data_IF_383556539070
#
_entry.id   IF_383556539070
#
_cell.length_a   1.000
_cell.length_b   1.000
_cell.length_c   1.000
_cell.angle_alpha   90.00
_cell.angle_beta   90.00
_cell.angle_gamma   90.00
#
_symmetry.space_group_name_H-M   'P 1'
#
loop_
_entity.id
_entity.type
_entity.pdbx_description
1 polymer ?
#
# COMPACT_ATOMS: atom_id res chain seq x y z
N UNK A 1 2.18 17.39 58.94
CA UNK A 1 0.66 17.24 59.30
C UNK A 1 -0.28 17.12 57.57
N UNK A 2 0.39 18.04 56.87
CA UNK A 2 -0.64 17.54 55.25
C UNK A 2 -1.02 16.05 54.86
N UNK A 3 0.14 15.21 55.04
CA UNK A 3 -0.68 14.04 54.62
C UNK A 3 -1.71 13.07 55.19
N UNK A 4 -1.54 13.23 56.42
CA UNK A 4 -3.05 13.07 57.17
C UNK A 4 -4.00 13.57 57.12
N UNK A 5 -4.09 14.91 56.50
CA UNK A 5 -5.50 15.13 56.29
C UNK A 5 -6.14 14.58 54.57
N UNK A 6 -4.81 14.32 53.24
CA UNK A 6 -5.30 13.81 52.38
C UNK A 6 -6.21 12.75 52.47
N UNK A 7 -5.57 12.17 53.27
CA UNK A 7 -5.68 10.09 54.21
C UNK A 7 -7.40 10.47 54.08
N UNK A 8 -7.60 11.27 55.30
CA UNK A 8 -8.85 11.31 55.54
C UNK A 8 -9.69 12.17 54.97
N UNK A 9 -9.67 12.71 53.72
CA UNK A 9 -10.65 13.12 52.77
C UNK A 9 -10.75 12.43 52.14
N UNK A 10 -9.88 10.99 51.91
CA UNK A 10 -9.94 9.71 50.54
C UNK A 10 -11.06 9.04 51.26
N UNK A 11 -10.89 9.31 52.53
CA UNK A 11 -11.75 7.75 52.90
C UNK A 11 -13.07 8.46 53.25
N UNK A 12 -13.28 9.82 53.58
CA UNK A 12 -14.61 10.28 53.46
C UNK A 12 -15.21 10.27 51.58
N UNK A 13 -14.59 10.27 50.82
CA UNK A 13 -14.95 10.67 49.29
C UNK A 13 -15.35 8.59 49.22
N UNK A 14 -14.55 7.95 49.85
CA UNK A 14 -14.53 6.51 49.49
C UNK A 14 -16.24 6.04 49.88
N UNK A 15 -16.32 6.34 51.46
CA UNK A 15 -17.67 6.30 52.19
C UNK A 15 -18.75 6.96 51.65
N UNK A 16 -18.85 8.09 51.33
CA UNK A 16 -19.85 8.90 50.46
C UNK A 16 -20.30 7.99 48.95
N UNK A 17 -18.84 7.74 48.11
CA UNK A 17 -19.41 6.86 47.23
C UNK A 17 -20.11 5.48 47.37
N UNK A 18 -19.76 4.91 48.82
CA UNK A 18 -20.21 3.77 48.64
C UNK A 18 -21.58 4.02 49.24
N UNK A 19 -21.96 5.17 49.75
CA UNK A 19 -23.12 5.27 50.34
C UNK A 19 -24.39 5.32 49.10
N UNK A 20 -23.41 5.85 47.85
CA UNK A 20 -24.82 6.13 46.91
C UNK A 20 -24.51 4.74 45.84
N UNK A 21 -24.25 3.96 46.18
CA UNK A 21 -24.11 2.48 45.60
C UNK A 21 -25.69 1.87 44.81
N UNK A 22 -26.60 2.23 43.92
CA UNK A 22 -27.69 2.10 43.35
C UNK A 22 -27.77 0.43 43.79
N UNK A 23 -26.51 -0.37 43.58
CA UNK A 23 -26.43 -2.06 42.93
C UNK A 23 -25.98 -2.93 44.03
N UNK A 24 -26.14 -2.19 45.66
CA UNK A 24 -25.81 -2.51 46.84
C UNK A 24 -26.81 -3.82 47.32
N UNK A 25 -28.05 -4.07 46.71
CA UNK A 25 -29.01 -4.73 47.30
C UNK A 25 -29.50 -5.72 46.19
N UNK A 26 -28.57 -5.57 44.84
CA UNK A 26 -29.02 -6.14 43.70
C UNK A 26 -29.41 -7.99 44.07
N UNK A 27 -30.89 -8.41 43.89
CA UNK A 27 -30.58 -10.33 44.25
C UNK A 27 -30.97 -11.02 42.68
N UNK A 28 -30.29 -10.28 41.29
CA UNK A 28 -30.43 -10.66 40.49
C UNK A 28 -29.43 -11.80 40.05
N UNK A 29 -29.38 -11.92 38.74
CA UNK A 29 -28.36 -12.65 37.82
C UNK A 29 -27.01 -11.77 37.58
N UNK A 30 -26.04 -12.80 37.50
CA UNK A 30 -24.44 -11.60 37.17
C UNK A 30 -24.14 -11.24 35.82
N UNK A 31 -25.15 -11.95 34.84
CA UNK A 31 -25.28 -11.20 33.35
C UNK A 31 -26.48 -9.45 33.93
N UNK A 32 -27.13 -10.13 34.80
CA UNK A 32 -27.77 -8.67 34.35
C UNK A 32 -27.33 -7.62 35.76
N UNK A 33 -26.50 -7.71 36.82
CA UNK A 33 -25.48 -6.87 37.23
C UNK A 33 -24.85 -6.35 36.23
N UNK A 34 -24.10 -6.87 35.63
CA UNK A 34 -23.14 -6.26 34.66
C UNK A 34 -24.19 -5.14 33.61
N UNK A 35 -24.92 -5.57 33.18
CA UNK A 35 -26.04 -5.18 32.29
C UNK A 35 -26.28 -3.59 32.87
N UNK A 36 -26.79 -3.54 34.40
CA UNK A 36 -27.25 -2.52 34.96
C UNK A 36 -25.98 -1.71 35.22
N UNK A 37 -25.26 -2.19 35.41
CA UNK A 37 -23.96 -1.70 36.02
C UNK A 37 -23.53 -0.88 34.32
N UNK A 38 -23.50 -1.47 33.64
CA UNK A 38 -23.31 -0.44 31.91
C UNK A 38 -24.52 0.33 31.64
N UNK A 39 -25.26 -0.38 31.60
CA UNK A 39 -27.07 0.96 31.22
C UNK A 39 -26.66 2.32 32.52
N UNK A 40 -26.04 2.03 33.70
CA UNK A 40 -26.34 3.51 34.49
C UNK A 40 -24.95 4.43 34.38
N UNK A 41 -23.60 3.33 34.01
CA UNK A 41 -22.48 4.06 33.21
C UNK A 41 -23.05 4.81 31.99
N UNK A 42 -24.03 4.45 31.17
CA UNK A 42 -24.08 4.61 29.76
C UNK A 42 -24.97 5.88 30.39
N UNK A 43 -25.83 5.92 30.46
CA UNK A 43 -26.69 7.27 31.13
C UNK A 43 -25.51 8.29 32.10
N UNK A 44 -24.72 8.07 32.68
CA UNK A 44 -23.97 8.68 33.44
C UNK A 44 -23.05 9.49 32.13
N UNK A 45 -22.80 9.09 31.80
CA UNK A 45 -21.73 9.54 30.29
C UNK A 45 -22.43 9.68 29.30
N UNK A 46 -23.44 9.77 29.29
CA UNK A 46 -24.56 9.34 27.81
C UNK A 46 -23.99 10.73 26.77
N UNK A 47 -23.62 11.97 27.35
CA UNK A 47 -23.23 12.92 26.47
C UNK A 47 -21.46 12.44 25.66
N UNK A 48 -21.07 11.73 26.73
CA UNK A 48 -19.61 11.67 25.99
C UNK A 48 -19.46 10.15 24.90
N UNK A 49 -20.82 9.47 25.01
CA UNK A 49 -20.55 8.16 24.48
C UNK A 49 -21.35 8.74 23.25
N UNK A 50 -22.25 9.85 23.32
CA UNK A 50 -22.57 10.20 21.67
C UNK A 50 -21.66 10.84 21.39
N UNK A 51 -20.91 11.86 21.91
CA UNK A 51 -19.75 12.41 21.09
C UNK A 51 -19.02 10.91 20.30
N UNK A 52 -18.40 9.89 21.00
CA UNK A 52 -17.56 9.05 20.71
C UNK A 52 -18.92 8.36 19.74
N UNK A 53 -19.66 7.98 19.84
CA UNK A 53 -20.29 7.41 18.08
C UNK A 53 -20.66 8.31 17.04
N UNK A 54 -21.06 9.67 17.60
CA UNK A 54 -20.52 10.49 16.42
C UNK A 54 -19.54 10.56 16.02
N UNK A 55 -17.80 10.52 16.19
CA UNK A 55 -16.87 10.53 16.16
C UNK A 55 -16.89 9.30 15.32
N UNK A 56 -16.87 7.94 15.45
CA UNK A 56 -16.88 7.03 14.54
C UNK A 56 -17.78 7.07 13.63
N UNK A 57 -18.76 7.42 13.50
CA UNK A 57 -19.54 7.98 12.48
C UNK A 57 -19.18 8.64 11.30
N UNK A 58 -18.76 9.60 12.00
CA UNK A 58 -18.08 10.60 10.89
C UNK A 58 -16.48 10.06 10.35
N UNK A 59 -15.94 9.29 11.21
CA UNK A 59 -15.15 8.07 10.64
C UNK A 59 -15.04 6.94 10.14
N UNK A 60 -16.15 6.85 10.12
CA UNK A 60 -17.02 5.74 9.05
C UNK A 60 -17.16 6.14 7.86
N UNK A 61 -18.40 7.45 7.90
CA UNK A 61 -18.29 8.37 6.60
C UNK A 61 -17.48 8.65 5.52
N UNK A 62 -15.86 8.96 6.39
CA UNK A 62 -15.12 9.14 6.13
C UNK A 62 -14.16 8.59 4.81
N UNK A 63 -14.10 7.25 5.77
CA UNK A 63 -13.23 6.08 5.01
C UNK A 63 -14.19 5.40 4.09
N UNK A 64 -15.44 5.05 4.07
CA UNK A 64 -16.40 4.84 2.95
C UNK A 64 -16.11 6.19 1.67
N UNK A 65 -16.81 7.30 2.12
CA UNK A 65 -16.20 8.47 1.24
C UNK A 65 -14.46 8.27 0.56
N UNK A 66 -13.35 7.99 1.02
CA UNK A 66 -12.14 7.78 0.52
C UNK A 66 -12.33 6.66 0.20
N UNK A 67 -12.79 5.13 0.30
CA UNK A 67 -12.42 4.00 -0.35
C UNK A 67 -13.54 4.67 -1.59
N UNK A 68 -14.87 4.77 -2.25
CA UNK A 68 -15.36 5.12 -3.35
C UNK A 68 -14.28 6.22 -3.87
N UNK A 69 -13.86 7.15 -3.81
CA UNK A 69 -13.02 8.20 -4.63
C UNK A 69 -12.04 7.82 -4.84
N UNK A 70 -10.93 6.78 -4.01
CA UNK A 70 -9.87 5.93 -4.13
C UNK A 70 -10.00 5.06 -5.61
N UNK A 71 -11.27 4.18 -5.68
CA UNK A 71 -11.57 3.29 -6.61
C UNK A 71 -12.84 4.14 -8.07
N UNK A 72 -13.11 5.29 -7.55
CA UNK A 72 -13.15 6.45 -9.07
C UNK A 72 -11.99 6.38 -10.31
N UNK A 73 -10.93 7.34 -9.02
CA UNK A 73 -9.72 7.57 -9.74
C UNK A 73 -8.93 6.35 -10.37
N UNK A 74 -9.11 5.12 -9.76
CA UNK A 74 -8.51 3.81 -10.26
C UNK A 74 -9.29 3.71 -11.84
N UNK A 75 -10.41 3.71 -11.90
CA UNK A 75 -11.32 3.18 -13.19
C UNK A 75 -10.71 4.32 -14.25
N UNK A 76 -11.02 5.84 -13.88
CA UNK A 76 -10.79 7.06 -14.36
C UNK A 76 -8.93 6.34 -15.28
N UNK A 77 -8.11 6.15 -14.05
CA UNK A 77 -7.10 5.75 -15.20
C UNK A 77 -7.03 4.64 -15.96
N UNK A 78 -7.79 3.76 -15.34
CA UNK A 78 -7.96 2.56 -17.12
C UNK A 78 -8.40 2.84 -17.78
N UNK A 79 -9.27 4.10 -18.04
CA UNK A 79 -10.14 4.45 -19.39
C UNK A 79 -9.01 5.33 -20.12
N UNK A 80 -8.62 6.62 -19.33
CA UNK A 80 -7.63 7.25 -20.04
C UNK A 80 -6.47 6.14 -20.50
N UNK A 81 -5.86 5.14 -19.93
CA UNK A 81 -5.05 3.99 -20.29
C UNK A 81 -5.26 3.77 -21.61
N UNK A 82 -6.64 3.13 -21.49
CA UNK A 82 -7.09 2.63 -22.58
C UNK A 82 -7.03 3.26 -23.77
N UNK A 83 -7.89 4.41 -23.71
CA UNK A 83 -7.70 6.01 -24.69
C UNK A 83 -6.20 5.83 -24.87
N UNK A 84 -4.89 6.44 -24.45
CA UNK A 84 -3.84 6.17 -24.80
C UNK A 84 -3.24 5.02 -25.70
N UNK A 85 -3.74 4.09 -25.00
CA UNK A 85 -3.35 2.58 -26.10
C UNK A 85 -4.25 2.25 -27.03
N UNK A 86 -5.69 2.17 -26.88
CA UNK A 86 -6.50 2.54 -28.58
C UNK A 86 -6.13 3.40 -29.86
N UNK A 87 -5.32 4.65 -29.25
CA UNK A 87 -4.70 5.57 -30.07
C UNK A 87 -4.10 5.13 -30.75
N UNK A 88 -3.15 4.21 -30.43
CA UNK A 88 -2.06 3.47 -31.06
C UNK A 88 -2.11 2.29 -31.89
N UNK A 89 -3.27 1.95 -31.61
CA UNK A 89 -3.39 0.83 -32.55
C UNK A 89 -3.50 1.42 -34.42
N UNK A 90 -3.84 2.34 -34.74
CA UNK A 90 -4.38 3.09 -35.78
C UNK A 90 -3.14 3.45 -36.86
N UNK A 91 -1.85 3.51 -36.16
CA UNK A 91 -0.84 3.94 -37.15
C UNK A 91 0.68 3.60 -36.65
N UNK A 92 0.89 2.56 -37.35
CA UNK A 92 2.25 1.42 -36.87
C UNK A 92 3.77 2.09 -36.58
N UNK A 93 4.19 3.05 -37.24
CA UNK A 93 5.59 3.96 -37.36
C UNK A 93 5.39 5.51 -36.39
N UNK A 94 4.97 6.13 -37.13
CA UNK A 94 5.11 7.68 -36.11
C UNK A 94 3.82 7.39 -34.72
N UNK A 95 3.37 6.32 -34.39
CA UNK A 95 2.30 6.11 -33.27
C UNK A 95 4.17 6.06 -32.24
N UNK A 96 4.60 5.53 -32.20
CA UNK A 96 5.71 5.11 -31.72
C UNK A 96 6.09 5.58 -30.35
N UNK A 97 6.58 6.90 -31.12
CA UNK A 97 7.47 7.86 -30.58
C UNK A 97 6.78 8.82 -29.43
N UNK A 98 5.63 9.05 -30.39
CA UNK A 98 4.14 9.71 -29.64
C UNK A 98 3.20 9.09 -28.32
N UNK A 99 3.41 7.69 -28.34
CA UNK A 99 2.75 6.75 -27.48
C UNK A 99 3.95 6.65 -26.33
N UNK A 100 5.61 7.03 -26.20
CA UNK A 100 6.20 7.26 -25.08
C UNK A 100 5.88 8.38 -24.29
N UNK A 101 5.67 9.74 -25.11
CA UNK A 101 5.19 10.46 -24.49
C UNK A 101 3.87 10.85 -23.92
N UNK A 102 2.69 9.88 -24.28
CA UNK A 102 2.01 10.09 -24.36
C UNK A 102 1.79 9.06 -22.67
N UNK A 103 2.90 8.23 -22.68
CA UNK A 103 2.23 7.08 -21.41
C UNK A 103 2.98 7.98 -20.76
N UNK A 104 4.12 8.52 -20.64
CA UNK A 104 4.57 9.55 -19.83
C UNK A 104 3.80 10.73 -19.40
N UNK A 105 3.34 11.22 -20.29
CA UNK A 105 2.09 12.62 -19.58
C UNK A 105 1.20 11.22 -18.73
N UNK A 106 0.56 10.40 -19.38
CA UNK A 106 -0.36 9.74 -18.22
C UNK A 106 0.30 9.29 -16.96
N UNK A 107 1.67 9.04 -16.75
CA UNK A 107 2.34 8.24 -15.57
C UNK A 107 2.42 9.67 -15.07
N UNK A 108 2.33 11.16 -15.66
CA UNK A 108 2.51 12.69 -14.38
C UNK A 108 1.04 12.54 -14.12
N UNK A 109 -0.22 12.39 -15.09
CA UNK A 109 -1.07 13.03 -14.48
C UNK A 109 -1.41 12.06 -13.54
N UNK A 110 -1.38 10.85 -13.36
CA UNK A 110 -2.02 9.66 -12.63
C UNK A 110 -1.25 8.92 -12.04
N UNK A 111 -0.90 9.99 -10.96
CA UNK A 111 0.46 9.67 -9.65
C UNK A 111 0.59 8.10 -8.85
N UNK A 112 -0.58 7.73 -8.69
CA UNK A 112 -1.09 6.49 -7.89
C UNK A 112 -0.05 5.28 -8.45
N UNK A 113 0.49 4.56 -7.48
CA UNK A 113 1.25 3.75 -7.60
C UNK A 113 1.24 2.99 -8.61
N UNK A 114 -0.36 2.51 -9.20
CA UNK A 114 -0.73 1.48 -10.16
C UNK A 114 -0.92 1.86 -11.46
N UNK A 115 -1.51 3.53 -11.19
CA UNK A 115 -1.35 3.37 -12.89
C UNK A 115 0.29 3.74 -13.25
N UNK A 116 1.30 4.10 -12.44
CA UNK A 116 2.69 4.50 -12.53
C UNK A 116 2.72 2.98 -13.10
N UNK A 117 3.04 1.87 -12.31
CA UNK A 117 3.62 0.68 -12.77
C UNK A 117 2.72 0.30 -14.20
N UNK A 118 1.23 0.71 -14.38
CA UNK A 118 0.72 0.13 -15.95
C UNK A 118 1.41 0.93 -16.98
N UNK A 119 1.32 2.27 -16.64
CA UNK A 119 2.54 2.88 -17.97
C UNK A 119 3.64 2.55 -17.66
N UNK A 120 4.44 2.44 -16.99
CA UNK A 120 6.12 1.82 -16.91
C UNK A 120 6.10 0.64 -17.47
N UNK A 121 5.19 -0.30 -17.03
CA UNK A 121 5.05 -1.90 -18.15
C UNK A 121 4.81 -1.83 -19.60
N UNK A 122 4.06 -0.90 -19.83
CA UNK A 122 3.54 -0.87 -21.63
C UNK A 122 4.73 0.27 -22.05
N UNK A 123 5.73 0.73 -21.42
CA UNK A 123 6.87 1.57 -21.84
C UNK A 123 7.71 0.55 -22.00
N UNK A 124 7.82 -0.21 -21.13
CA UNK A 124 8.72 -1.45 -21.47
C UNK A 124 8.54 -1.72 -22.75
N UNK A 125 7.61 -2.79 -22.80
CA UNK A 125 6.92 -3.58 -24.04
C UNK A 125 7.41 -2.76 -25.62
N UNK A 126 6.60 -1.33 -25.44
CA UNK A 126 6.69 -0.32 -26.15
C UNK A 126 8.32 -0.39 -27.13
N UNK A 127 9.52 -0.09 -25.90
CA UNK A 127 10.97 0.21 -25.84
C UNK A 127 11.52 -1.35 -26.54
N UNK A 128 11.13 -2.47 -26.22
CA UNK A 128 11.65 -3.88 -26.64
C UNK A 128 10.84 -3.64 -28.42
N UNK A 129 9.82 -3.33 -28.80
CA UNK A 129 9.39 -3.52 -29.86
C UNK A 129 10.36 -2.30 -30.58
N UNK A 130 10.82 -1.22 -30.10
CA UNK A 130 11.80 -0.11 -31.10
C UNK A 130 13.10 -0.83 -30.84
N UNK A 131 13.60 -1.98 -30.71
CA UNK A 131 14.61 -2.50 -30.05
C UNK A 131 15.51 -1.85 -29.35
N UNK A 132 14.84 -0.76 -28.59
CA UNK A 132 15.61 -0.08 -27.44
C UNK A 132 15.56 -1.04 -26.40
N UNK A 133 16.59 -2.05 -26.53
CA UNK A 133 17.33 -2.91 -25.44
C UNK A 133 17.23 -2.41 -23.90
N UNK A 134 18.65 -1.27 -24.35
CA UNK A 134 18.84 -0.75 -23.04
C UNK A 134 17.93 0.02 -22.19
N UNK A 135 17.13 1.07 -23.12
CA UNK A 135 16.11 1.53 -22.17
C UNK A 135 15.20 0.62 -21.61
N UNK A 136 14.70 -0.21 -22.17
CA UNK A 136 13.52 -1.08 -21.75
C UNK A 136 14.35 -1.96 -20.78
N UNK A 137 15.83 -1.91 -20.55
CA UNK A 137 16.34 -2.60 -19.16
C UNK A 137 16.44 -1.80 -18.08
N UNK A 138 16.56 -0.17 -18.10
CA UNK A 138 16.65 0.93 -17.69
C UNK A 138 15.39 1.10 -16.82
N UNK A 139 13.83 1.38 -17.64
CA UNK A 139 12.80 1.40 -17.28
C UNK A 139 12.28 0.38 -16.00
N UNK A 140 12.96 -1.33 -16.98
CA UNK A 140 12.20 -2.25 -15.84
C UNK A 140 13.25 -2.05 -14.52
N UNK A 141 14.17 -1.74 -14.05
CA UNK A 141 14.77 -1.28 -13.09
C UNK A 141 14.13 -0.36 -12.01
N UNK A 142 13.88 0.71 -13.09
CA UNK A 142 12.77 1.81 -12.37
C UNK A 142 11.69 0.93 -11.92
N UNK A 143 10.88 0.02 -12.31
CA UNK A 143 9.60 -1.03 -12.26
C UNK A 143 10.41 -1.53 -10.37
N UNK A 144 11.53 -2.02 -10.34
CA UNK A 144 11.79 -2.83 -9.38
C UNK A 144 12.29 -2.08 -8.31
N UNK A 145 12.85 -0.80 -8.40
CA UNK A 145 12.93 0.25 -6.99
C UNK A 145 11.47 0.62 -6.80
N UNK A 146 10.62 0.79 -7.57
CA UNK A 146 9.51 1.32 -7.22
C UNK A 146 8.31 0.02 -6.56
N UNK A 147 8.75 -1.21 -6.89
CA UNK A 147 7.87 -2.19 -6.78
C UNK A 147 8.19 -2.49 -4.94
N UNK A 148 6.99 -2.95 -4.16
CA UNK A 148 6.68 -3.30 -2.73
C UNK A 148 7.12 -4.44 -2.54
N UNK A 149 6.87 -5.29 -3.47
CA UNK A 149 6.88 -6.68 -3.15
C UNK A 149 8.57 -7.66 -3.36
N UNK A 150 9.64 -8.20 -2.67
CA UNK A 150 10.68 -8.59 -3.06
C UNK A 150 11.05 -9.44 -4.44
N UNK A 151 9.56 -9.91 -4.42
CA UNK A 151 8.80 -10.71 -5.47
C UNK A 151 8.80 -9.90 -7.00
N UNK A 152 8.26 -8.79 -6.97
CA UNK A 152 8.16 -7.62 -7.80
C UNK A 152 9.77 -7.40 -7.93
N UNK A 153 10.23 -6.72 -7.74
CA UNK A 153 11.80 -6.89 -7.41
C UNK A 153 12.61 -7.19 -8.07
N UNK A 154 12.51 -8.69 -7.80
CA UNK A 154 12.99 -9.50 -8.13
C UNK A 154 12.91 -9.86 -9.82
N UNK A 155 11.23 -9.78 -10.07
CA UNK A 155 11.25 -10.37 -11.57
C UNK A 155 11.55 -8.85 -12.47
N UNK A 156 11.45 -7.87 -11.66
CA UNK A 156 11.73 -6.83 -12.88
C UNK A 156 13.42 -6.53 -12.74
N UNK A 157 13.96 -6.68 -11.76
CA UNK A 157 15.82 -7.21 -11.59
C UNK A 157 16.35 -8.18 -12.64
N UNK A 158 15.44 -9.38 -12.70
CA UNK A 158 15.84 -10.03 -13.84
C UNK A 158 15.47 -10.13 -14.79
N UNK A 159 14.39 -9.19 -15.53
CA UNK A 159 13.86 -8.55 -17.12
C UNK A 159 14.88 -7.56 -17.69
N UNK A 160 15.36 -6.85 -16.64
CA UNK A 160 16.18 -6.04 -16.50
C UNK A 160 17.58 -6.64 -16.71
N UNK A 161 18.35 -7.42 -16.32
CA UNK A 161 19.27 -8.19 -16.74
C UNK A 161 19.39 -8.71 -17.81
N UNK A 162 18.49 -9.61 -18.63
CA UNK A 162 18.33 -9.52 -19.73
C UNK A 162 18.44 -9.17 -20.92
N UNK A 163 17.48 -7.76 -20.20
CA UNK A 163 17.35 -6.91 -21.45
C UNK A 163 18.91 -6.19 -21.95
N UNK A 164 19.42 -5.76 -20.39
CA UNK A 164 20.84 -5.71 -20.64
C UNK A 164 22.43 -6.50 -21.63
N UNK A 165 21.65 -7.90 -21.51
CA UNK A 165 22.40 -8.45 -21.93
C UNK A 165 22.38 -8.64 -23.43
N UNK A 166 21.13 -8.51 -23.89
CA UNK A 166 21.17 -8.25 -25.39
C UNK A 166 21.09 -6.75 -25.75
N UNK A 167 21.53 -6.03 -24.84
CA UNK A 167 21.84 -4.81 -25.17
C UNK A 167 23.67 -4.85 -25.12
N UNK A 168 24.16 -5.99 -24.98
CA UNK A 168 25.80 -5.70 -24.90
C UNK A 168 26.37 -5.24 -23.00
N UNK A 169 25.40 -4.78 -22.98
CA UNK A 169 25.74 -3.76 -21.45
C UNK A 169 25.93 -5.69 -20.38
N UNK A 170 27.02 -5.73 -20.60
CA UNK A 170 27.25 -7.06 -19.70
C UNK A 170 27.26 -6.67 -17.97
N UNK A 171 28.14 -5.71 -18.06
CA UNK A 171 28.28 -5.24 -16.47
C UNK A 171 26.74 -4.31 -15.52
N UNK A 172 26.06 -4.13 -16.34
CA UNK A 172 24.61 -3.81 -15.81
C UNK A 172 23.80 -4.87 -16.08
N UNK A 173 23.77 -5.54 -16.88
CA UNK A 173 23.28 -6.87 -16.87
C UNK A 173 23.79 -7.94 -15.72
N UNK A 174 25.26 -7.96 -15.03
CA UNK A 174 25.14 -8.68 -13.77
C UNK A 174 25.08 -7.83 -12.36
N UNK A 175 24.98 -6.99 -12.61
CA UNK A 175 24.07 -5.92 -11.67
C UNK A 175 23.14 -6.15 -11.17
N UNK A 176 22.02 -6.50 -12.29
CA UNK A 176 20.89 -6.77 -11.92
C UNK A 176 20.64 -8.29 -11.71
N UNK A 177 20.87 -8.99 -12.54
CA UNK A 177 21.01 -10.41 -12.12
C UNK A 177 21.51 -10.62 -10.51
N UNK A 178 22.32 -9.84 -10.22
CA UNK A 178 22.82 -10.01 -8.43
C UNK A 178 21.92 -9.38 -7.98
N UNK A 179 21.22 -8.11 -7.99
CA UNK A 179 19.85 -7.82 -6.85
C UNK A 179 19.20 -8.46 -7.64
N UNK A 180 18.36 -8.92 -8.42
CA UNK A 180 17.48 -9.71 -8.26
C UNK A 180 17.75 -11.11 -7.61
N UNK A 181 18.78 -11.93 -7.41
CA UNK A 181 19.14 -12.92 -6.50
C UNK A 181 19.04 -12.85 -5.24
N UNK A 182 19.27 -11.73 -4.70
CA UNK A 182 19.86 -10.79 -3.46
C UNK A 182 18.09 -10.99 -2.81
N UNK A 183 17.03 -10.54 -3.63
CA UNK A 183 15.43 -10.92 -2.81
C UNK A 183 14.83 -12.09 -2.67
N UNK A 184 15.52 -13.37 -3.09
CA UNK A 184 14.55 -14.77 -2.77
C UNK A 184 15.35 -15.17 -1.89
N UNK A 185 14.70 -15.33 -0.76
CA UNK A 185 15.04 -15.55 0.50
C UNK A 185 15.54 -17.05 0.70
N UNK A 186 14.74 -18.32 -0.17
CA UNK A 186 14.80 -19.39 -0.68
C UNK A 186 15.46 -19.93 -1.61
N UNK A 187 16.15 -21.00 -1.48
CA UNK A 187 16.97 -21.26 -2.97
C UNK A 187 15.83 -21.45 -3.53
N UNK A 188 15.67 -21.01 -4.46
CA UNK A 188 14.47 -21.39 -5.64
C UNK A 188 15.16 -20.93 -7.04
N UNK A 189 14.28 -21.94 -8.23
CA UNK A 189 14.88 -21.96 -9.94
C UNK A 189 14.92 -20.70 -10.14
N UNK A 190 14.17 -19.53 -9.72
CA UNK A 190 14.53 -18.02 -10.07
C UNK A 190 16.16 -17.61 -9.64
N UNK A 191 16.29 -18.13 -8.53
CA UNK A 191 17.29 -17.36 -7.60
C UNK A 191 18.47 -17.62 -8.89
N UNK A 192 18.74 -19.27 -8.94
CA UNK A 192 19.66 -20.06 -9.70
C UNK A 192 19.87 -19.26 -10.99
N UNK A 193 18.77 -18.98 -11.29
CA UNK A 193 18.99 -18.70 -12.96
C UNK A 193 19.27 -17.33 -13.16
N UNK A 194 19.26 -16.28 -11.72
CA UNK A 194 19.13 -15.28 -11.50
C UNK A 194 20.83 -15.14 -11.97
N UNK A 195 21.29 -16.17 -10.35
CA UNK A 195 23.28 -16.72 -10.18
C UNK A 195 23.81 -17.09 -11.68
N UNK A 196 22.91 -17.70 -12.49
CA UNK A 196 23.47 -18.00 -13.95
C UNK A 196 24.04 -17.17 -14.82
N UNK A 197 22.75 -15.89 -15.02
CA UNK A 197 22.63 -14.95 -15.72
C UNK A 197 24.00 -13.72 -15.28
N UNK A 198 24.15 -13.99 -14.25
CA UNK A 198 25.51 -13.36 -12.95
C UNK A 198 26.48 -13.70 -14.13
N UNK A 199 26.41 -15.18 -13.40
CA UNK A 199 28.01 -15.74 -13.96
C UNK A 199 28.13 -15.56 -15.71
N UNK A 200 27.15 -15.60 -16.61
CA UNK A 200 27.55 -15.50 -17.59
C UNK A 200 27.67 -13.91 -18.16
N UNK A 201 27.18 -12.99 -17.37
CA UNK A 201 27.78 -11.50 -17.94
C UNK A 201 28.87 -11.00 -17.82
N UNK A 202 29.77 -12.12 -17.33
CA UNK A 202 31.09 -11.61 -16.31
C UNK A 202 32.10 -12.36 -17.45
N UNK A 203 31.81 -13.07 -18.54
CA UNK A 203 32.52 -13.20 -19.69
C UNK A 203 31.75 -12.69 -20.88
#
# INVERSE_FOLDING_TARGET
MARRKKTIQKAREIQEQAADDPFRNFQGDWSELQFMRFTHWLKRNAREVLIGGAILLVVGIGTVIYFVWAEGREQDSIVAFEEVTASQMGNVVLAQSVALEDLQKYAEEYTHDRARLRAHVYQVDLLIDQDQRQAAADACRTIAEEAESPELRSYYYMRAGFLYEDAEQFQQAREAFRLAASFFREPHMLQAEARFGEARSAY
#
